data_IF_759272194065
#
_entry.id   IF_759272194065
#
_cell.length_a   1.000
_cell.length_b   1.000
_cell.length_c   1.000
_cell.angle_alpha   90.00
_cell.angle_beta   90.00
_cell.angle_gamma   90.00
#
_symmetry.space_group_name_H-M   'P 1'
#
loop_
_entity.id
_entity.type
_entity.pdbx_description
1 polymer ?
#
# COMPACT_ATOMS: atom_id res chain seq x y z
N UNK A 1 0.09 -10.36 16.19
CA UNK A 1 0.04 -11.60 15.14
C UNK A 1 0.29 -11.39 13.85
N UNK A 2 1.07 -11.63 12.58
CA UNK A 2 1.28 -11.59 11.77
C UNK A 2 0.06 -11.85 10.60
N UNK A 3 -0.59 -10.80 10.45
CA UNK A 3 -1.53 -11.51 8.99
C UNK A 3 -1.43 -12.23 7.90
N UNK A 4 -2.97 -13.37 7.39
CA UNK A 4 -2.40 -13.96 6.54
C UNK A 4 -2.73 -13.54 5.77
N UNK A 5 -2.36 -13.54 4.58
CA UNK A 5 -2.67 -13.19 3.24
C UNK A 5 -3.01 -11.29 3.02
N UNK A 6 -2.23 -10.65 3.69
CA UNK A 6 -2.69 -9.04 3.62
C UNK A 6 -3.02 -8.77 2.48
N UNK A 7 -4.28 -8.62 2.07
CA UNK A 7 -4.58 -7.30 0.70
C UNK A 7 -3.80 -6.25 0.79
N UNK A 8 -3.28 -5.63 -1.02
CA UNK A 8 -2.82 -4.77 -1.26
C UNK A 8 -3.17 -3.58 -0.99
N UNK A 9 -2.89 -2.39 -0.56
CA UNK A 9 -2.87 -1.78 0.32
C UNK A 9 -4.12 -0.87 -0.74
N UNK A 10 -3.54 -0.62 -1.84
CA UNK A 10 -4.42 0.04 -3.07
C UNK A 10 -6.20 -0.88 -3.49
N UNK A 11 -5.85 -2.23 -3.04
CA UNK A 11 -7.59 -2.80 -3.21
C UNK A 11 -8.41 -2.20 -2.04
N UNK A 12 -7.54 -1.53 -0.82
CA UNK A 12 -8.66 -1.34 0.73
C UNK A 12 -8.65 0.25 0.10
N UNK A 13 -7.53 0.66 -0.42
CA UNK A 13 -8.22 2.15 -0.91
C UNK A 13 -9.17 2.23 -1.47
N UNK A 14 -9.24 1.42 -2.87
CA UNK A 14 -10.36 1.40 -3.45
C UNK A 14 -11.91 1.18 -2.81
N UNK A 15 -11.42 -0.08 -2.28
CA UNK A 15 -12.72 -1.04 -1.52
C UNK A 15 -13.37 0.53 0.16
N UNK A 16 -12.65 0.43 0.35
CA UNK A 16 -12.97 1.80 1.28
C UNK A 16 -13.20 2.73 1.71
N UNK A 17 -12.22 3.80 0.49
CA UNK A 17 -12.53 5.10 0.52
C UNK A 17 -13.20 5.50 -1.38
N UNK A 18 -12.30 4.96 -2.28
CA UNK A 18 -13.00 5.75 -3.10
C UNK A 18 -14.67 5.04 -3.50
N UNK A 19 -15.08 3.67 -3.20
CA UNK A 19 -16.29 3.36 -3.36
C UNK A 19 -17.16 3.91 -2.37
N UNK A 20 -17.05 4.23 -1.20
CA UNK A 20 -18.13 4.64 -0.82
C UNK A 20 -18.43 5.77 -0.79
N UNK A 21 -17.72 7.17 -1.31
CA UNK A 21 -17.38 8.17 -1.71
C UNK A 21 -18.15 8.65 -3.43
N UNK A 22 -18.63 6.74 -4.27
CA UNK A 22 -18.39 7.58 -5.53
C UNK A 22 -17.64 8.03 -6.22
N UNK A 23 -16.30 8.08 -5.51
CA UNK A 23 -15.25 8.63 -6.39
C UNK A 23 -15.11 8.06 -8.03
N UNK A 24 -14.64 7.83 -8.84
CA UNK A 24 -13.67 7.79 -10.38
C UNK A 24 -12.06 7.82 -9.64
N UNK A 25 -11.60 7.07 -10.39
CA UNK A 25 -9.89 6.94 -10.49
C UNK A 25 -9.56 8.74 -10.66
N UNK A 26 -10.23 9.51 -12.00
CA UNK A 26 -9.80 10.81 -12.24
C UNK A 26 -9.89 11.57 -11.22
N UNK A 27 -11.16 11.61 -10.55
CA UNK A 27 -11.52 12.25 -9.46
C UNK A 27 -10.52 12.17 -8.17
N UNK A 28 -10.51 11.28 -8.12
CA UNK A 28 -9.30 10.88 -6.51
C UNK A 28 -7.98 11.39 -7.31
N UNK A 29 -7.45 10.89 -7.98
CA UNK A 29 -6.49 11.23 -8.18
C UNK A 29 -5.67 12.77 -8.60
N UNK A 30 -7.33 13.74 -9.17
CA UNK A 30 -6.55 15.11 -8.68
C UNK A 30 -6.79 15.52 -7.72
N UNK A 31 -7.63 14.97 -6.26
CA UNK A 31 -7.88 15.59 -5.15
C UNK A 31 -6.46 14.97 -4.34
N UNK A 32 -6.04 13.81 -4.59
CA UNK A 32 -4.89 13.26 -4.06
C UNK A 32 -3.41 14.28 -5.22
N UNK A 33 -3.13 15.26 -5.94
CA UNK A 33 -1.94 15.99 -6.81
C UNK A 33 -1.71 14.83 -7.26
N UNK A 34 -1.86 13.56 -7.85
CA UNK A 34 -1.00 12.76 -8.83
C UNK A 34 -1.71 12.23 -9.89
N UNK A 35 -0.84 12.00 -10.88
CA UNK A 35 -1.09 11.31 -11.97
C UNK A 35 -2.17 10.31 -11.69
N UNK A 36 -3.71 9.94 -12.82
CA UNK A 36 -4.56 8.75 -12.94
C UNK A 36 -3.20 7.56 -13.06
N UNK A 37 -2.70 7.75 -13.76
CA UNK A 37 -1.72 6.26 -13.82
C UNK A 37 -0.86 6.17 -12.65
N UNK A 38 -0.44 7.02 -11.90
CA UNK A 38 0.26 6.44 -10.59
C UNK A 38 -1.44 5.96 -9.69
N UNK A 39 -2.72 6.70 -9.26
CA UNK A 39 -3.00 5.76 -8.74
C UNK A 39 -3.91 4.99 -9.23
N UNK A 40 -4.35 4.48 -10.50
CA UNK A 40 -3.99 3.07 -11.29
C UNK A 40 -3.29 2.46 -10.71
N UNK A 41 -1.77 2.39 -10.91
CA UNK A 41 -1.18 1.39 -10.65
C UNK A 41 -1.46 0.99 -8.96
N UNK A 42 -1.43 2.15 -8.54
CA UNK A 42 -1.69 1.72 -6.71
C UNK A 42 -2.94 0.97 -6.49
N UNK A 43 -3.89 1.37 -7.47
CA UNK A 43 -5.46 1.08 -6.99
C UNK A 43 -5.92 -0.56 -7.78
N UNK A 44 -4.77 -1.21 -8.46
CA UNK A 44 -4.56 -2.90 -9.01
C UNK A 44 -3.02 -3.36 -9.22
N UNK A 45 -2.85 -2.67 -7.69
CA UNK A 45 -1.64 -3.64 -7.21
C UNK A 45 -0.01 -4.09 -7.99
N UNK A 46 0.04 -2.91 -8.77
CA UNK A 46 0.77 -2.96 -9.70
C UNK A 46 2.17 -1.79 -9.26
N UNK A 47 1.85 -0.81 -8.30
CA UNK A 47 2.58 0.24 -7.25
C UNK A 47 2.27 0.41 -5.94
N UNK A 48 3.17 0.19 -5.28
CA UNK A 48 2.85 0.27 -3.71
C UNK A 48 2.96 1.70 -3.38
N UNK A 49 2.29 1.98 -1.91
CA UNK A 49 2.26 3.07 -1.25
C UNK A 49 3.74 3.72 -0.81
N UNK A 50 3.78 4.73 -1.63
CA UNK A 50 4.98 5.35 -0.95
C UNK A 50 4.85 6.13 0.34
N UNK A 51 5.75 6.78 1.05
CA UNK A 51 5.97 7.69 2.19
C UNK A 51 4.76 8.96 1.48
N UNK A 52 5.33 9.65 0.32
CA UNK A 52 4.37 10.91 -0.04
C UNK A 52 3.19 10.15 -0.44
N UNK A 53 2.82 9.34 -0.84
CA UNK A 53 1.54 9.02 -0.82
C UNK A 53 0.36 8.79 -0.04
N UNK A 54 1.48 7.73 1.08
CA UNK A 54 0.67 7.82 2.55
C UNK A 54 -0.17 8.83 3.36
N UNK A 55 0.97 10.51 2.97
CA UNK A 55 0.64 11.41 3.59
C UNK A 55 -0.20 12.28 2.54
N UNK A 56 -0.62 12.00 1.62
CA UNK A 56 -1.46 12.27 0.90
C UNK A 56 -2.75 11.73 1.14
N UNK A 57 -2.61 10.75 1.25
CA UNK A 57 -4.21 9.39 1.78
C UNK A 57 -4.54 10.18 3.12
N UNK A 58 -3.40 10.75 3.81
CA UNK A 58 -3.57 10.72 5.17
C UNK A 58 -4.64 12.44 5.31
N UNK A 59 -3.81 13.22 4.59
CA UNK A 59 -4.47 14.28 4.50
C UNK A 59 -5.86 14.23 3.41
N UNK A 60 -6.33 13.42 2.75
CA UNK A 60 -7.47 13.18 1.49
C UNK A 60 -8.60 12.82 2.54
N UNK A 61 -8.45 11.67 3.10
CA UNK A 61 -9.50 10.78 4.28
C UNK A 61 -9.33 10.75 5.40
N UNK A 62 -8.53 11.62 6.09
CA UNK A 62 -8.54 11.61 7.45
C UNK A 62 -8.09 10.53 8.36
N UNK A 63 -6.72 9.93 7.65
CA UNK A 63 -6.27 8.73 8.39
C UNK A 63 -4.64 8.89 8.70
N UNK A 64 -3.79 8.19 8.93
CA UNK A 64 -2.58 8.19 9.19
C UNK A 64 -1.37 7.92 8.09
N UNK A 65 -0.66 8.44 8.08
CA UNK A 65 0.51 7.72 6.95
C UNK A 65 1.21 6.33 7.34
N UNK A 66 1.05 6.24 8.99
CA UNK A 66 1.93 5.32 9.17
C UNK A 66 1.14 3.93 9.08
N UNK A 67 -0.43 4.31 9.51
CA UNK A 67 -1.84 3.25 8.74
C UNK A 67 -1.43 2.06 7.32
N UNK A 68 -1.47 3.49 6.50
CA UNK A 68 -0.94 2.93 4.91
C UNK A 68 -0.06 2.18 4.72
N UNK A 69 1.75 2.80 5.20
CA UNK A 69 2.59 2.16 4.90
C UNK A 69 2.79 0.89 5.97
N UNK A 70 2.15 0.58 7.25
CA UNK A 70 1.63 -0.26 7.87
C UNK A 70 1.25 -1.42 7.12
N UNK A 71 0.22 -1.32 6.26
CA UNK A 71 -0.51 -2.35 5.28
C UNK A 71 0.45 -2.48 4.22
N UNK A 72 1.54 -1.48 3.89
CA UNK A 72 2.07 -1.79 2.59
C UNK A 72 3.21 -3.06 3.33
N UNK A 73 3.75 -2.62 4.13
CA UNK A 73 4.94 -3.38 5.07
C UNK A 73 4.37 -4.56 5.51
N UNK A 74 3.37 -5.19 5.38
CA UNK A 74 2.53 -6.47 5.79
C UNK A 74 2.04 -6.95 4.66
N UNK A 75 1.63 -6.35 4.00
CA UNK A 75 1.36 -6.96 2.05
C UNK A 75 2.87 -7.46 2.03
N UNK A 76 3.90 -6.31 1.58
CA UNK A 76 5.09 -6.52 1.09
C UNK A 76 5.83 -8.06 1.95
N UNK A 77 6.14 -8.11 3.30
CA UNK A 77 6.57 -8.80 3.79
C UNK A 77 6.01 -10.37 3.56
N UNK A 78 4.93 -10.37 3.59
CA UNK A 78 4.11 -11.87 3.44
C UNK A 78 4.54 -12.11 2.24
N UNK A 79 4.51 -11.50 1.18
CA UNK A 79 5.00 -12.01 0.09
C UNK A 79 6.24 -12.66 -0.01
N UNK A 80 7.17 -11.40 0.37
CA UNK A 80 9.13 -12.11 0.56
C UNK A 80 8.93 -13.35 1.64
N UNK A 81 8.60 -13.31 2.84
CA UNK A 81 7.94 -14.41 3.08
C UNK A 81 7.77 -15.60 2.77
N UNK A 82 6.84 -15.55 1.95
CA UNK A 82 6.37 -16.98 0.95
C UNK A 82 7.82 -17.62 0.38
N UNK A 83 8.34 -16.28 -0.29
CA UNK A 83 9.26 -17.36 -1.04
C UNK A 83 11.45 -17.33 -0.23
N UNK A 84 10.92 -17.21 1.15
CA UNK A 84 11.75 -17.05 2.30
C UNK A 84 12.90 -17.83 1.96
N UNK A 85 12.89 -18.97 1.61
CA UNK A 85 14.18 -20.24 1.03
C UNK A 85 14.61 -20.09 -0.16
N UNK A 86 14.14 -19.18 -0.84
CA UNK A 86 14.90 -18.59 -1.94
C UNK A 86 16.10 -17.57 -1.85
N UNK A 87 15.61 -17.10 -0.48
CA UNK A 87 16.70 -16.19 -0.18
C UNK A 87 17.92 -16.40 0.24
N UNK A 88 19.12 -16.56 -0.15
CA UNK A 88 20.34 -16.94 0.17
C UNK A 88 21.35 -15.55 0.75
N UNK A 89 21.14 -16.48 2.26
CA UNK A 89 21.44 -15.66 3.55
C UNK A 89 22.49 -16.24 4.12
N UNK A 90 23.64 -16.03 4.69
CA UNK A 90 24.28 -16.30 5.68
C UNK A 90 23.87 -15.87 7.64
N UNK A 91 23.83 -16.36 7.95
CA UNK A 91 23.48 -15.99 9.47
C UNK A 91 24.94 -15.06 9.86
N UNK A 92 24.48 -13.78 10.46
CA UNK A 92 25.81 -12.78 10.81
C UNK A 92 25.88 -12.96 12.52
N UNK A 93 26.61 -13.24 12.73
CA UNK A 93 27.22 -13.45 14.46
C UNK A 93 28.25 -12.69 14.96
N UNK A 94 28.20 -11.49 15.84
CA UNK A 94 29.24 -10.89 16.12
C UNK A 94 29.92 -12.00 17.20
N UNK A 95 31.23 -11.76 16.60
CA UNK A 95 32.24 -12.60 17.53
C UNK A 95 32.47 -11.74 19.26
#
# INVERSE_FOLDING_TARGET
>A
MKMYNPPHPGEVLRALCLKPLGLTVTQAARALGVSRKTLSGILNGRAGISPEMAVRLSLAFGTTAESWLNQQVQHDLWHVERRRKKLRVAKLSAA
#
